data_IF_652753046568
#
_entry.id   IF_652753046568
#
_cell.length_a   1.000
_cell.length_b   1.000
_cell.length_c   1.000
_cell.angle_alpha   90.00
_cell.angle_beta   90.00
_cell.angle_gamma   90.00
#
_symmetry.space_group_name_H-M   'P 1'
#
loop_
_entity.id
_entity.type
_entity.pdbx_description
1 polymer ?
#
# COMPACT_ATOMS: atom_id res chain seq x y z
N UNK A 1 2.33 -19.73 -8.50
CA UNK A 1 2.85 -18.83 -7.46
C UNK A 1 2.05 -17.87 -6.54
N UNK A 2 1.99 -19.24 -5.01
CA UNK A 2 1.00 -18.55 -4.31
C UNK A 2 1.52 -17.15 -3.75
N UNK A 3 0.45 -15.95 -3.75
CA UNK A 3 0.69 -15.01 -3.42
C UNK A 3 -0.17 -15.03 -1.91
N UNK A 4 1.00 -15.09 -1.27
CA UNK A 4 0.45 -15.47 0.47
C UNK A 4 0.58 -13.39 0.76
N UNK A 5 -0.61 -12.79 -0.26
CA UNK A 5 -1.66 -11.80 0.47
C UNK A 5 -1.55 -11.45 1.55
N UNK A 6 -2.07 -12.83 2.09
CA UNK A 6 -2.92 -12.70 4.16
C UNK A 6 -1.97 -11.45 4.61
N UNK A 7 -0.70 -11.31 4.70
CA UNK A 7 -0.20 -10.04 5.46
C UNK A 7 0.23 -8.72 4.90
N UNK A 8 -0.28 -8.37 3.39
CA UNK A 8 -0.28 -8.06 2.93
C UNK A 8 -0.95 -6.47 3.91
N UNK A 9 -0.64 -5.27 4.05
CA UNK A 9 -1.51 -4.03 4.68
C UNK A 9 -1.19 -2.81 3.33
N UNK A 10 -2.15 -2.07 3.40
CA UNK A 10 -2.49 -0.95 2.82
C UNK A 10 -2.43 -0.04 3.54
N UNK A 11 -1.93 1.26 3.07
CA UNK A 11 -1.69 2.41 3.67
C UNK A 11 -1.82 3.42 2.40
N UNK A 12 -2.59 4.25 2.46
CA UNK A 12 -3.07 5.32 1.42
C UNK A 12 -2.25 6.48 2.18
N UNK A 13 -1.52 7.36 1.17
CA UNK A 13 -1.03 8.86 2.08
C UNK A 13 -1.87 9.49 0.77
N UNK A 14 -2.55 11.32 1.08
CA UNK A 14 -2.68 11.72 0.41
C UNK A 14 -2.52 13.36 0.54
N UNK A 15 -1.77 13.88 0.04
CA UNK A 15 -1.79 15.32 -0.12
C UNK A 15 -2.69 16.46 -0.07
N UNK A 16 -2.74 17.37 0.70
CA UNK A 16 -3.22 18.45 0.36
C UNK A 16 -2.65 19.56 1.21
N UNK A 17 -2.59 20.54 0.30
CA UNK A 17 -2.05 21.53 0.34
C UNK A 17 -0.53 21.25 0.61
N UNK A 18 -0.19 20.65 -0.24
CA UNK A 18 1.55 20.74 0.53
C UNK A 18 2.09 19.76 1.73
N UNK A 19 0.53 19.12 2.29
CA UNK A 19 1.37 18.10 3.09
C UNK A 19 0.41 17.31 2.92
N UNK A 20 1.46 16.10 3.62
CA UNK A 20 1.49 14.73 3.32
C UNK A 20 0.55 14.16 4.72
N UNK A 21 -0.63 13.32 4.51
CA UNK A 21 -1.62 12.61 5.80
C UNK A 21 -1.59 11.21 5.28
N UNK A 22 -1.16 10.68 6.55
CA UNK A 22 -1.80 9.15 6.58
C UNK A 22 -3.60 9.38 6.53
N UNK A 23 -3.70 8.39 5.72
CA UNK A 23 -5.57 8.33 5.50
C UNK A 23 -5.92 6.86 7.25
N UNK A 24 -6.10 7.74 7.87
CA UNK A 24 -7.01 6.77 8.70
C UNK A 24 -8.45 6.72 8.17
N UNK A 25 -8.60 4.73 8.54
CA UNK A 25 -10.06 4.53 8.41
C UNK A 25 -10.77 3.94 9.32
N UNK A 26 -11.84 3.57 9.31
CA UNK A 26 -12.62 2.75 10.34
C UNK A 26 -11.98 1.20 10.04
N UNK A 27 -12.11 0.13 11.02
CA UNK A 27 -10.98 -1.18 10.21
C UNK A 27 -12.05 -1.43 9.64
N UNK A 28 -13.37 -1.83 9.42
CA UNK A 28 -14.72 -2.66 8.63
C UNK A 28 -14.12 -1.87 7.46
N UNK A 29 -13.91 -0.43 7.27
CA UNK A 29 -13.80 -0.32 5.78
C UNK A 29 -12.00 -0.68 5.05
N UNK A 30 -11.35 -0.34 6.20
CA UNK A 30 -10.17 -0.82 5.68
C UNK A 30 -10.05 -2.05 5.38
N UNK A 31 -10.58 -3.44 5.91
CA UNK A 31 -10.28 -4.53 5.92
C UNK A 31 -11.22 -4.85 4.57
N UNK A 32 -12.26 -4.52 4.22
CA UNK A 32 -12.76 -4.27 2.85
C UNK A 32 -12.32 -3.90 2.09
N UNK A 33 -11.47 -2.57 1.82
CA UNK A 33 -10.77 -1.85 0.73
C UNK A 33 -9.43 -3.35 0.40
N UNK A 34 -8.98 -3.43 1.69
CA UNK A 34 -7.68 -4.22 1.99
C UNK A 34 -8.28 -5.56 0.99
N UNK A 35 -9.32 -6.35 1.41
CA UNK A 35 -9.74 -7.46 0.39
C UNK A 35 -10.04 -7.06 -1.09
N UNK A 36 -10.30 -6.06 -1.36
CA UNK A 36 -10.93 -5.95 -2.59
C UNK A 36 -9.86 -5.90 -3.20
N UNK A 37 -8.53 -5.01 -2.78
CA UNK A 37 -6.81 -4.77 -3.39
C UNK A 37 -6.57 -6.06 -4.01
N UNK A 38 -6.30 -7.15 -2.57
CA UNK A 38 -5.81 -8.42 -2.99
C UNK A 38 -6.63 -8.98 -3.94
N UNK A 39 -8.07 -8.90 -4.05
CA UNK A 39 -8.30 -10.05 -5.51
C UNK A 39 -8.04 -9.11 -6.79
N UNK A 40 -8.22 -7.85 -6.86
CA UNK A 40 -7.42 -7.15 -7.93
C UNK A 40 -5.98 -6.94 -8.04
N UNK A 41 -4.67 -7.56 -7.38
CA UNK A 41 -3.64 -7.59 -7.48
C UNK A 41 -3.11 -8.96 -8.77
N UNK A 42 -2.98 -8.59 -9.84
CA UNK A 42 -2.61 -9.25 -11.00
C UNK A 42 -1.86 -10.06 -11.12
N UNK A 43 -0.58 -9.32 -10.69
CA UNK A 43 1.27 -9.14 -10.73
C UNK A 43 1.66 -8.80 -9.81
N UNK A 44 2.54 -9.76 -8.94
CA UNK A 44 3.34 -8.96 -8.36
C UNK A 44 4.99 -9.19 -8.69
N UNK A 45 5.12 -7.81 -9.12
CA UNK A 45 7.03 -7.69 -9.58
C UNK A 45 7.96 -7.33 -8.53
N UNK A 46 9.56 -8.37 -8.26
CA UNK A 46 10.19 -8.68 -7.61
C UNK A 46 11.02 -7.31 -7.99
N UNK A 47 11.15 -6.28 -7.09
CA UNK A 47 11.95 -5.21 -7.27
C UNK A 47 13.31 -5.35 -7.05
N UNK A 48 13.79 -6.44 -5.95
CA UNK A 48 15.25 -6.28 -5.54
C UNK A 48 15.59 -4.83 -4.97
N UNK A 49 14.68 -4.20 -4.26
CA UNK A 49 15.04 -3.06 -3.31
C UNK A 49 14.61 -3.49 -2.20
N UNK A 50 14.80 -2.49 -1.05
CA UNK A 50 14.49 -2.58 0.22
C UNK A 50 13.36 -1.32 0.65
N UNK A 51 12.38 -1.71 0.91
CA UNK A 51 11.48 -0.91 1.58
C UNK A 51 11.96 0.68 1.46
N UNK A 52 13.16 1.08 2.08
CA UNK A 52 13.55 2.07 2.17
C UNK A 52 14.04 3.07 0.56
N UNK A 53 14.98 2.27 -0.03
CA UNK A 53 14.76 2.55 -1.42
C UNK A 53 13.62 2.88 -1.99
N UNK A 54 12.76 1.98 -2.04
CA UNK A 54 11.33 2.10 -2.48
C UNK A 54 10.55 3.61 -1.96
N UNK A 55 10.49 3.42 -0.70
CA UNK A 55 9.85 5.26 -0.24
C UNK A 55 11.21 6.23 -1.43
N UNK A 56 12.57 6.40 -0.82
CA UNK A 56 13.16 7.17 -1.83
C UNK A 56 12.49 7.26 -3.13
N UNK A 57 12.32 6.36 -3.93
CA UNK A 57 11.51 6.45 -4.95
C UNK A 57 10.89 7.12 -4.90
N UNK A 58 9.47 7.00 -4.10
CA UNK A 58 8.64 6.98 -4.59
C UNK A 58 8.11 8.38 -3.68
N UNK A 59 9.38 9.06 -3.76
CA UNK A 59 9.27 10.26 -2.88
C UNK A 59 8.62 10.81 -2.19
N UNK A 60 8.43 9.79 -0.94
CA UNK A 60 7.73 10.11 0.45
C UNK A 60 9.37 11.12 1.02
N UNK A 61 9.03 12.21 0.92
CA UNK A 61 9.94 12.86 2.10
C UNK A 61 8.97 13.55 3.22
#
# INVERSE_FOLDING_TARGET
MDKNLINAQISILFEINGQVHLVGFEKERLEGLTELIKMAVEVAVPTGKSQAQLREFLNCK
#
